data_IF_683572477527
#
_entry.id   IF_683572477527
#
_cell.length_a   1.000
_cell.length_b   1.000
_cell.length_c   1.000
_cell.angle_alpha   90.00
_cell.angle_beta   90.00
_cell.angle_gamma   90.00
#
_symmetry.space_group_name_H-M   'P 1'
#
loop_
_entity.id
_entity.type
_entity.pdbx_description
1 polymer ?
#
# COMPACT_ATOMS: atom_id res chain seq x y z
N UNK A 1 14.35 -21.32 -43.35
CA UNK A 1 14.59 -21.93 -41.78
C UNK A 1 13.51 -20.94 -40.86
N UNK A 2 12.31 -21.01 -40.86
CA UNK A 2 11.40 -20.35 -39.48
C UNK A 2 11.95 -20.59 -38.32
N UNK A 3 12.53 -19.34 -37.96
CA UNK A 3 12.87 -19.34 -36.73
C UNK A 3 11.32 -19.23 -35.26
N UNK A 4 11.39 -19.84 -34.61
CA UNK A 4 10.12 -20.19 -33.91
C UNK A 4 10.75 -19.37 -32.76
N UNK A 5 10.15 -18.13 -32.21
CA UNK A 5 10.61 -17.13 -30.84
C UNK A 5 9.83 -17.56 -30.09
N UNK A 6 10.02 -18.55 -29.17
CA UNK A 6 8.90 -18.83 -28.14
C UNK A 6 8.85 -17.59 -27.31
N UNK A 7 7.21 -17.05 -27.30
CA UNK A 7 7.02 -16.11 -26.02
C UNK A 7 7.02 -16.74 -25.12
N UNK A 8 7.50 -16.53 -23.99
CA UNK A 8 7.25 -17.29 -22.50
C UNK A 8 6.16 -16.33 -22.23
N UNK A 9 4.73 -16.69 -22.35
CA UNK A 9 3.94 -16.59 -21.70
C UNK A 9 3.86 -16.89 -20.18
N UNK A 10 4.41 -15.92 -19.28
CA UNK A 10 3.77 -16.11 -17.43
C UNK A 10 2.64 -16.64 -17.07
N UNK A 11 2.27 -17.72 -16.23
CA UNK A 11 1.26 -17.88 -16.52
C UNK A 11 0.73 -16.89 -15.04
N UNK A 12 -0.93 -16.00 -15.47
CA UNK A 12 -1.31 -15.52 -14.84
C UNK A 12 -1.77 -16.06 -13.47
N UNK A 13 -1.09 -15.81 -12.14
CA UNK A 13 -2.03 -16.63 -11.46
C UNK A 13 -3.22 -15.72 -10.93
N UNK A 14 -4.45 -16.68 -11.75
CA UNK A 14 -5.24 -16.83 -11.76
C UNK A 14 -6.28 -17.12 -10.50
N UNK A 15 -7.11 -16.21 -9.77
CA UNK A 15 -7.63 -16.30 -8.46
C UNK A 15 -8.10 -17.89 -8.09
N UNK A 16 -7.44 -17.79 -6.70
CA UNK A 16 -6.84 -19.46 -6.27
C UNK A 16 -8.47 -19.54 -5.31
N UNK A 17 -9.45 -20.43 -5.39
CA UNK A 17 -10.58 -20.64 -5.27
C UNK A 17 -10.34 -22.36 -4.26
N UNK A 18 -10.67 -22.06 -2.82
CA UNK A 18 -10.13 -23.48 -1.93
C UNK A 18 -12.09 -23.34 -1.49
N UNK A 19 -12.13 -25.07 -0.99
CA UNK A 19 -13.93 -25.62 -0.58
C UNK A 19 -13.88 -26.13 0.50
N UNK A 20 -14.01 -25.61 1.54
CA UNK A 20 -14.44 -26.73 2.54
C UNK A 20 -15.81 -26.77 3.59
N UNK A 21 -16.09 -28.00 3.65
CA UNK A 21 -17.35 -27.91 4.25
C UNK A 21 -18.90 -27.75 3.04
N UNK A 22 -19.21 -26.82 3.57
CA UNK A 22 -20.36 -25.89 2.77
C UNK A 22 -20.00 -24.40 2.19
N UNK A 23 -18.80 -24.25 2.78
CA UNK A 23 -17.82 -23.31 2.53
C UNK A 23 -17.15 -23.17 1.83
N UNK A 24 -16.96 -22.42 0.44
CA UNK A 24 -15.97 -21.42 -0.29
C UNK A 24 -15.47 -20.55 -0.47
N UNK A 25 -14.52 -19.51 -0.73
CA UNK A 25 -13.59 -18.89 -0.65
C UNK A 25 -12.72 -18.52 -1.88
N UNK A 26 -13.02 -17.30 -2.56
CA UNK A 26 -11.98 -17.13 -3.67
C UNK A 26 -10.78 -16.00 -3.36
N UNK A 27 -9.97 -16.00 -3.20
CA UNK A 27 -8.97 -15.46 -2.52
C UNK A 27 -8.05 -14.51 -3.82
N UNK A 28 -8.41 -12.98 -3.25
CA UNK A 28 -7.70 -11.85 -4.28
C UNK A 28 -6.55 -11.40 -3.31
N UNK A 29 -5.24 -10.64 -4.07
CA UNK A 29 -4.32 -10.19 -3.32
C UNK A 29 -4.22 -8.92 -4.33
N UNK A 30 -4.40 -7.51 -4.07
CA UNK A 30 -3.98 -6.28 -5.06
C UNK A 30 -2.69 -6.32 -4.83
N UNK A 31 -2.24 -5.73 -6.26
CA UNK A 31 -3.41 -5.12 -7.71
C UNK A 31 -3.68 -6.08 -8.44
N UNK A 32 -3.26 -7.59 -8.43
CA UNK A 32 -2.75 -8.68 -9.39
C UNK A 32 -2.83 -9.87 -9.00
N UNK A 33 -3.08 -10.26 -7.39
CA UNK A 33 -2.70 -11.74 -7.07
C UNK A 33 -1.01 -11.95 -7.51
N UNK A 34 0.05 -11.01 -6.84
CA UNK A 34 0.73 -11.55 -7.31
C UNK A 34 2.18 -10.59 -6.16
N UNK A 35 1.15 -10.66 -4.52
CA UNK A 35 1.88 -9.59 -3.50
C UNK A 35 3.41 -9.29 -4.04
N UNK A 36 4.06 -8.79 -3.83
CA UNK A 36 5.75 -8.00 -3.51
C UNK A 36 6.04 -7.93 -1.83
N UNK A 37 7.18 -8.42 -1.83
CA UNK A 37 7.91 -8.29 -0.52
C UNK A 37 8.28 -7.13 0.15
N UNK A 38 7.99 -6.80 1.06
CA UNK A 38 7.76 -5.01 1.59
C UNK A 38 6.84 -4.48 1.25
N UNK A 39 6.30 -4.82 0.16
CA UNK A 39 4.80 -3.83 0.07
C UNK A 39 4.09 -4.60 0.53
N UNK A 40 2.78 -3.35 1.63
CA UNK A 40 1.67 -3.92 1.75
C UNK A 40 0.52 -3.87 0.72
N UNK A 41 -0.33 -5.73 0.91
CA UNK A 41 -0.77 -5.44 -0.44
C UNK A 41 -2.74 -5.66 0.27
N UNK A 42 -3.50 -5.45 -0.33
CA UNK A 42 -4.84 -5.47 0.07
C UNK A 42 -4.94 -6.80 -0.24
N UNK A 43 -5.05 -7.89 0.81
CA UNK A 43 -5.70 -9.64 0.76
C UNK A 43 -7.55 -9.33 0.88
N UNK A 44 -8.34 -9.94 0.16
CA UNK A 44 -9.31 -10.58 0.49
C UNK A 44 -10.11 -11.31 -0.37
N UNK A 45 -10.95 -12.24 0.81
CA UNK A 45 -11.59 -13.67 0.65
C UNK A 45 -12.86 -13.12 0.36
N UNK A 46 -13.75 -13.46 -1.43
CA UNK A 46 -15.19 -13.56 -1.46
C UNK A 46 -15.59 -15.00 -1.07
N UNK A 47 -15.91 -14.92 0.37
CA UNK A 47 -16.90 -15.95 0.79
C UNK A 47 -17.62 -16.15 0.60
N UNK A 48 -18.37 -17.56 0.15
CA UNK A 48 -19.41 -17.95 -0.04
C UNK A 48 -20.09 -19.34 0.51
N UNK A 49 -21.35 -19.45 0.32
CA UNK A 49 -22.19 -20.50 1.18
C UNK A 49 -22.11 -21.56 -0.20
N UNK A 50 -22.58 -22.81 -0.10
CA UNK A 50 -23.27 -23.58 -1.20
C UNK A 50 -24.38 -23.10 -2.10
N UNK A 51 -24.61 -22.66 -3.07
CA UNK A 51 -25.53 -21.80 -3.78
C UNK A 51 -25.17 -20.69 -4.24
N UNK A 52 -23.92 -20.19 -3.75
CA UNK A 52 -23.41 -18.59 -3.91
C UNK A 52 -24.01 -17.52 -3.04
N UNK A 53 -24.42 -17.94 -1.80
CA UNK A 53 -24.49 -16.89 -1.43
C UNK A 53 -23.43 -16.65 -0.19
N UNK A 54 -23.07 -15.24 -0.42
CA UNK A 54 -21.89 -14.46 0.09
C UNK A 54 -22.13 -14.53 2.01
N UNK A 55 -21.31 -15.31 2.27
CA UNK A 55 -20.54 -14.72 3.62
C UNK A 55 -20.27 -13.72 3.98
N UNK A 56 -20.86 -12.44 4.97
CA UNK A 56 -20.00 -11.50 5.13
C UNK A 56 -19.19 -11.20 6.47
N UNK A 57 -18.37 -10.49 6.95
CA UNK A 57 -17.44 -10.40 7.32
C UNK A 57 -17.96 -10.58 9.22
N UNK A 58 -19.32 -9.77 9.32
CA UNK A 58 -20.22 -9.55 10.46
C UNK A 58 -20.70 -11.00 10.44
N UNK A 59 -20.92 -11.74 9.57
CA UNK A 59 -21.83 -13.10 9.92
C UNK A 59 -20.78 -14.22 10.00
N UNK A 60 -19.77 -13.97 10.36
CA UNK A 60 -18.35 -14.80 10.40
C UNK A 60 -17.50 -14.45 11.83
N UNK A 61 -17.05 -15.33 12.71
CA UNK A 61 -16.05 -15.47 13.43
C UNK A 61 -14.98 -15.93 12.51
N UNK A 62 -14.48 -14.66 11.98
CA UNK A 62 -13.22 -15.63 11.02
C UNK A 62 -11.91 -15.14 11.61
N UNK A 63 -10.52 -15.99 11.13
CA UNK A 63 -9.97 -15.47 11.35
C UNK A 63 -8.17 -15.89 10.66
N UNK A 64 -7.40 -15.34 10.33
CA UNK A 64 -6.45 -14.97 9.21
C UNK A 64 -5.07 -15.41 9.76
N UNK A 65 -4.24 -16.22 9.36
CA UNK A 65 -3.17 -17.01 9.59
C UNK A 65 -2.30 -16.75 8.56
N UNK A 66 -1.05 -16.08 8.70
CA UNK A 66 -0.01 -16.40 7.30
C UNK A 66 1.17 -17.13 7.90
N UNK A 67 1.72 -17.88 6.88
CA UNK A 67 2.82 -19.15 7.35
C UNK A 67 3.94 -18.96 6.25
N UNK A 68 4.65 -18.93 6.87
CA UNK A 68 5.78 -19.15 5.17
C UNK A 68 5.86 -20.61 5.21
N UNK A 69 6.20 -21.44 3.72
CA UNK A 69 6.78 -22.48 3.45
C UNK A 69 7.80 -22.85 3.30
N UNK A 70 9.04 -24.11 3.36
CA UNK A 70 8.11 -25.20 3.93
C UNK A 70 7.58 -24.88 5.35
N UNK A 71 6.53 -25.16 5.54
CA UNK A 71 5.91 -25.21 7.30
C UNK A 71 6.20 -26.39 7.98
N UNK A 72 7.28 -26.04 8.71
CA UNK A 72 7.47 -27.34 9.99
C UNK A 72 5.88 -27.70 10.77
N UNK A 73 5.99 -28.36 11.21
CA UNK A 73 4.71 -29.22 12.08
C UNK A 73 4.43 -28.44 13.38
N UNK A 74 5.09 -27.88 13.56
CA UNK A 74 4.47 -27.29 14.71
C UNK A 74 5.03 -25.07 14.66
N UNK A 75 4.78 -25.28 13.25
CA UNK A 75 5.09 -23.86 12.94
C UNK A 75 4.00 -22.80 13.64
N UNK A 76 4.73 -21.66 14.17
CA UNK A 76 4.02 -20.93 14.69
C UNK A 76 3.72 -19.71 13.26
N UNK A 77 2.39 -19.17 13.29
CA UNK A 77 2.51 -17.86 12.25
C UNK A 77 3.11 -16.61 12.42
N UNK A 78 3.60 -16.51 10.94
CA UNK A 78 4.37 -15.26 11.07
C UNK A 78 3.21 -14.02 11.27
N UNK A 79 2.25 -14.41 11.18
CA UNK A 79 1.46 -13.02 11.55
C UNK A 79 -0.19 -13.80 11.77
N UNK A 80 -0.68 -12.52 12.23
CA UNK A 80 -2.46 -12.84 11.96
C UNK A 80 -2.96 -11.98 12.13
N UNK A 81 -3.47 -11.29 10.67
CA UNK A 81 -3.58 -9.93 10.42
C UNK A 81 -5.31 -10.07 10.76
N UNK A 82 -5.53 -8.94 11.62
CA UNK A 82 -7.16 -8.58 11.73
C UNK A 82 -7.76 -8.86 10.79
N UNK A 83 -9.05 -9.16 10.38
CA UNK A 83 -9.69 -9.36 9.14
C UNK A 83 -10.57 -7.99 9.42
N UNK A 84 -10.83 -7.10 8.23
CA UNK A 84 -12.11 -5.78 7.90
C UNK A 84 -12.86 -6.08 7.29
N UNK A 85 -14.32 -5.72 7.29
CA UNK A 85 -14.89 -5.51 5.92
C UNK A 85 -14.50 -4.70 4.80
N UNK A 86 -14.41 -5.33 3.52
CA UNK A 86 -13.84 -4.78 2.50
C UNK A 86 -14.99 -5.19 1.21
N UNK A 87 -15.15 -3.91 0.83
CA UNK A 87 -15.64 -4.10 -0.50
C UNK A 87 -15.10 -3.89 -1.77
N UNK A 88 -15.01 -4.69 -2.20
CA UNK A 88 -14.24 -4.89 -3.69
C UNK A 88 -14.71 -5.95 -4.57
N UNK A 89 -14.51 -5.26 -5.97
CA UNK A 89 -15.27 -5.90 -7.18
C UNK A 89 -17.03 -5.66 -7.32
N UNK A 90 -17.54 -6.95 -7.14
CA UNK A 90 -19.14 -7.06 -6.58
C UNK A 90 -19.85 -7.75 -5.12
N UNK A 91 -18.64 -7.62 -4.69
CA UNK A 91 -18.59 -8.14 -3.10
C UNK A 91 -18.73 -6.89 -2.16
N UNK A 92 -19.56 -7.32 -1.24
CA UNK A 92 -20.02 -6.21 -0.20
C UNK A 92 -19.66 -6.80 1.19
N UNK A 93 -18.93 -6.31 2.03
CA UNK A 93 -18.27 -6.44 3.83
C UNK A 93 -17.51 -7.63 3.90
N UNK A 94 -16.99 -8.70 2.79
CA UNK A 94 -16.52 -9.78 2.70
C UNK A 94 -15.14 -9.27 3.66
N UNK A 95 -14.47 -10.42 4.34
CA UNK A 95 -13.64 -10.71 5.14
C UNK A 95 -11.95 -10.11 4.24
N UNK A 96 -11.11 -9.08 4.59
CA UNK A 96 -10.24 -8.58 4.01
C UNK A 96 -9.34 -8.26 5.28
N UNK A 97 -7.93 -8.04 4.55
CA UNK A 97 -6.91 -7.84 5.54
C UNK A 97 -5.61 -7.11 4.83
N UNK A 98 -4.91 -6.14 5.19
CA UNK A 98 -3.48 -5.29 4.61
C UNK A 98 -2.61 -6.17 5.25
N UNK A 99 -1.81 -7.00 4.02
CA UNK A 99 -0.91 -7.71 4.76
C UNK A 99 0.62 -7.32 3.94
N UNK A 100 1.51 -7.51 4.83
CA UNK A 100 3.09 -6.95 4.38
C UNK A 100 4.05 -8.54 4.65
N UNK A 101 4.21 -9.04 3.35
CA UNK A 101 5.25 -10.24 3.79
C UNK A 101 6.22 -9.75 3.79
N UNK A 102 7.05 -10.49 4.09
CA UNK A 102 8.67 -9.72 4.48
C UNK A 102 9.79 -9.91 3.65
N UNK A 103 9.83 -11.08 2.95
CA UNK A 103 10.43 -12.00 1.74
C UNK A 103 9.86 -12.34 0.93
N UNK A 104 10.53 -12.35 -0.39
CA UNK A 104 9.82 -13.17 -1.74
C UNK A 104 9.59 -14.58 -1.22
N UNK A 105 8.76 -15.70 -1.82
CA UNK A 105 9.08 -17.01 -1.73
C UNK A 105 7.64 -17.77 -1.42
N UNK A 106 7.09 -18.27 -1.23
CA UNK A 106 6.15 -19.36 -0.86
C UNK A 106 5.48 -18.83 0.42
N UNK A 107 4.58 -19.05 0.29
CA UNK A 107 3.16 -18.76 1.67
C UNK A 107 2.29 -19.70 1.87
N UNK A 108 1.74 -19.56 3.14
CA UNK A 108 0.49 -20.08 3.10
C UNK A 108 -0.73 -19.30 3.51
N UNK A 109 -1.50 -19.11 3.52
CA UNK A 109 -2.75 -17.93 4.00
C UNK A 109 -3.93 -19.21 4.45
N UNK A 110 -3.86 -19.06 5.74
CA UNK A 110 -5.06 -19.86 6.15
C UNK A 110 -6.24 -19.05 6.72
N UNK A 111 -7.44 -19.13 6.13
CA UNK A 111 -8.19 -18.60 6.42
C UNK A 111 -9.55 -19.46 7.55
N UNK A 112 -9.76 -19.52 8.60
CA UNK A 112 -10.33 -20.38 9.29
C UNK A 112 -11.86 -19.14 10.29
N UNK A 113 -13.31 -20.10 9.73
CA UNK A 113 -14.22 -19.38 10.43
C UNK A 113 -15.22 -20.07 10.85
N UNK A 114 -16.10 -19.59 11.53
CA UNK A 114 -17.75 -20.23 12.34
C UNK A 114 -18.62 -19.45 11.81
N UNK A 115 -19.69 -19.69 12.04
CA UNK A 115 -21.08 -18.19 11.95
C UNK A 115 -20.86 -17.35 13.06
N UNK A 116 -21.22 -16.52 13.70
CA UNK A 116 -21.32 -15.54 14.73
C UNK A 116 -22.08 -16.01 15.45
N UNK A 117 -23.51 -15.87 14.81
CA UNK A 117 -24.68 -15.80 15.54
C UNK A 117 -25.80 -17.47 15.59
N UNK A 118 -25.44 -17.92 14.81
CA UNK A 118 -26.52 -18.87 13.97
C UNK A 118 -25.27 -20.07 13.27
N UNK A 119 -26.47 -21.04 13.00
CA UNK A 119 -26.06 -22.42 12.42
C UNK A 119 -25.77 -22.16 11.12
N UNK A 120 -25.87 -21.02 10.22
CA UNK A 120 -25.88 -20.73 8.62
C UNK A 120 -24.87 -21.01 8.27
N UNK A 121 -23.81 -21.95 8.45
CA UNK A 121 -22.83 -22.31 7.52
C UNK A 121 -21.93 -23.43 8.61
N UNK A 122 -21.18 -24.09 7.92
CA UNK A 122 -20.31 -24.96 9.14
C UNK A 122 -19.22 -24.56 8.80
N UNK A 123 -18.32 -24.61 10.29
CA UNK A 123 -17.08 -23.95 10.77
C UNK A 123 -16.00 -24.82 9.62
N UNK A 124 -15.17 -23.37 9.45
CA UNK A 124 -14.28 -24.60 7.96
C UNK A 124 -12.48 -23.70 8.00
N UNK A 125 -11.67 -24.24 7.65
CA UNK A 125 -10.19 -24.21 7.52
C UNK A 125 -9.90 -24.23 6.05
N UNK A 126 -9.57 -23.18 5.47
CA UNK A 126 -9.49 -22.89 3.60
C UNK A 126 -7.46 -22.21 3.65
N UNK A 127 -6.91 -23.25 2.86
CA UNK A 127 -5.48 -23.00 2.61
C UNK A 127 -5.20 -22.44 1.31
N UNK A 128 -4.71 -21.16 1.30
CA UNK A 128 -4.34 -20.76 -0.10
C UNK A 128 -2.77 -20.17 -0.28
N UNK A 129 -1.93 -21.54 -0.72
CA UNK A 129 -0.50 -21.41 -1.20
C UNK A 129 -0.46 -20.46 -2.00
N UNK A 130 0.04 -19.55 -1.85
CA UNK A 130 0.48 -17.66 -2.89
C UNK A 130 2.18 -18.21 -2.61
N UNK A 131 2.41 -17.08 -4.19
CA UNK A 131 3.81 -17.21 -4.31
C UNK A 131 4.27 -15.42 -4.40
N UNK A 132 5.23 -14.96 -2.93
CA UNK A 132 5.18 -13.73 -3.35
C UNK A 132 6.60 -13.29 -3.84
N UNK A 133 7.04 -11.96 -5.14
CA UNK A 133 7.81 -11.61 -5.90
C UNK A 133 8.65 -11.04 -4.76
N UNK A 134 9.66 -11.02 -5.56
CA UNK A 134 10.67 -9.54 -4.74
C UNK A 134 9.94 -8.38 -4.77
N UNK A 135 10.22 -7.45 -3.78
CA UNK A 135 10.03 -5.89 -3.79
C UNK A 135 10.84 -5.28 -4.51
N UNK A 136 10.18 -4.50 -4.65
CA UNK A 136 11.17 -2.93 -5.50
C UNK A 136 12.49 -2.33 -4.52
N UNK A 137 13.07 -2.03 -4.74
CA UNK A 137 14.40 -1.43 -4.03
C UNK A 137 13.98 -0.39 -3.09
N UNK A 138 12.88 0.40 -3.83
CA UNK A 138 12.34 2.15 -3.30
C UNK A 138 11.68 1.69 -1.33
N UNK A 139 10.83 0.51 -1.20
CA UNK A 139 10.17 -0.05 -0.38
C UNK A 139 11.82 -0.27 0.83
N UNK A 140 12.74 -0.82 0.21
CA UNK A 140 14.28 -1.12 1.47
C UNK A 140 14.08 -0.10 1.70
N UNK A 141 14.39 1.16 1.16
CA UNK A 141 14.95 2.62 1.12
C UNK A 141 14.34 3.04 2.22
N UNK A 142 12.79 3.28 2.33
CA UNK A 142 12.49 4.09 3.68
C UNK A 142 12.33 4.06 5.08
N UNK A 143 13.42 2.72 5.09
CA UNK A 143 13.90 2.49 7.07
C UNK A 143 14.97 3.11 6.55
N UNK A 144 16.03 3.84 5.24
CA UNK A 144 17.22 4.38 5.52
C UNK A 144 16.63 5.72 5.62
N UNK A 145 15.85 6.44 4.62
CA UNK A 145 15.30 7.71 4.79
C UNK A 145 14.65 8.23 6.37
N UNK A 146 14.00 7.50 6.79
CA UNK A 146 13.60 7.65 8.07
C UNK A 146 15.30 7.63 9.39
N UNK A 147 16.19 6.98 9.12
CA UNK A 147 17.23 6.95 10.30
C UNK A 147 18.08 8.17 9.61
N UNK A 148 18.29 8.49 8.27
CA UNK A 148 18.90 10.00 7.97
C UNK A 148 18.07 11.15 8.64
N UNK A 149 16.52 11.23 8.83
CA UNK A 149 15.92 12.34 9.54
C UNK A 149 16.44 12.21 10.93
N UNK A 150 16.76 11.09 11.37
CA UNK A 150 16.86 11.28 13.03
C UNK A 150 18.02 11.94 13.00
N UNK A 151 19.34 11.28 12.59
CA UNK A 151 20.61 12.16 12.29
C UNK A 151 20.60 13.54 12.19
N UNK A 152 20.02 13.99 11.56
CA UNK A 152 19.66 15.46 11.18
C UNK A 152 19.06 16.44 11.99
N UNK A 153 18.50 15.30 12.78
CA UNK A 153 17.32 16.41 13.65
C UNK A 153 18.34 16.41 15.06
N UNK A 154 19.62 15.65 15.41
CA UNK A 154 20.51 15.92 16.56
C UNK A 154 21.08 17.10 16.32
N UNK A 155 21.29 17.26 15.45
CA UNK A 155 22.39 18.34 14.81
C UNK A 155 22.37 19.73 14.55
N UNK A 156 20.93 19.93 14.76
CA UNK A 156 20.25 21.35 14.81
C UNK A 156 19.62 21.85 16.19
N UNK A 157 19.90 21.29 17.38
CA UNK A 157 19.60 21.45 18.67
C UNK A 157 20.63 22.18 19.58
N UNK A 158 21.80 22.64 19.19
CA UNK A 158 22.89 22.55 19.54
C UNK A 158 23.50 24.45 19.24
N UNK A 159 22.81 25.16 18.52
CA UNK A 159 22.97 26.53 17.75
C UNK A 159 22.14 27.51 18.62
N UNK A 160 21.04 27.10 19.06
CA UNK A 160 19.63 28.25 19.59
C UNK A 160 19.77 28.98 20.90
N UNK A 161 21.44 29.03 21.52
CA UNK A 161 21.49 30.03 22.67
C UNK A 161 22.84 31.12 22.51
N UNK A 162 22.23 32.25 22.30
CA UNK A 162 23.04 33.60 22.54
C UNK A 162 24.00 33.55 21.04
N UNK A 163 23.11 34.95 20.00
CA UNK A 163 23.85 35.78 19.92
C UNK A 163 23.23 37.09 19.46
N UNK A 164 22.62 37.83 20.18
CA UNK A 164 22.00 39.29 20.08
C UNK A 164 23.89 39.97 19.76
N UNK A 165 23.49 40.22 18.54
CA UNK A 165 24.71 41.69 18.47
C UNK A 165 24.19 42.03 16.90
N UNK A 166 23.82 43.46 17.17
CA UNK A 166 23.77 44.46 15.77
C UNK A 166 24.46 44.35 14.84
N UNK A 167 24.63 44.57 13.59
CA UNK A 167 25.58 45.05 12.91
C UNK A 167 24.86 45.54 11.32
N UNK A 168 24.86 46.59 10.55
CA UNK A 168 24.55 47.22 9.46
C UNK A 168 24.16 46.55 8.88
N UNK A 169 23.28 46.71 8.02
CA UNK A 169 22.89 46.48 6.42
C UNK A 169 24.12 47.01 5.29
N UNK A 170 25.04 45.91 4.93
CA UNK A 170 25.77 46.39 3.47
C UNK A 170 24.72 45.35 2.45
N UNK A 171 23.91 45.92 2.19
CA UNK A 171 23.42 45.24 0.68
C UNK A 171 24.56 44.70 -0.35
N UNK A 172 24.44 43.74 -0.66
CA UNK A 172 25.56 43.17 -1.93
C UNK A 172 24.58 43.32 -2.90
N UNK A 173 24.92 43.69 -4.22
CA UNK A 173 24.23 43.32 -5.22
C UNK A 173 25.28 42.58 -6.22
N UNK A 174 24.62 41.61 -6.87
CA UNK A 174 25.22 40.87 -7.89
C UNK A 174 26.01 41.50 -8.71
N UNK A 175 27.00 41.18 -9.47
CA UNK A 175 28.15 41.77 -10.65
C UNK A 175 27.60 42.36 -11.93
N UNK A 176 26.07 41.84 -12.15
CA UNK A 176 25.69 41.67 -13.72
C UNK A 176 24.66 42.74 -13.89
N UNK A 177 24.71 43.93 -13.82
CA UNK A 177 24.20 45.21 -14.03
C UNK A 177 25.18 46.30 -14.64
N UNK A 178 25.80 46.35 -15.79
CA UNK A 178 25.84 47.08 -16.84
C UNK A 178 25.10 47.07 -18.03
N UNK A 179 24.22 48.36 -18.27
CA UNK A 179 24.28 49.16 -17.77
C UNK A 179 23.49 49.68 -19.63
N UNK A 180 23.01 51.58 -19.32
CA UNK A 180 21.99 51.89 -20.39
C UNK A 180 20.47 51.80 -20.07
N UNK A 181 19.61 52.48 -20.26
CA UNK A 181 19.86 53.80 -20.12
C UNK A 181 18.29 54.84 -19.81
N UNK A 182 18.83 55.82 -19.13
CA UNK A 182 18.00 56.87 -18.50
C UNK A 182 17.15 57.21 -19.72
N UNK A 183 16.00 58.09 -19.52
CA UNK A 183 15.20 59.14 -20.59
C UNK A 183 13.43 59.24 -19.30
N UNK A 184 13.03 59.63 -19.11
CA UNK A 184 12.31 61.11 -19.09
C UNK A 184 10.55 60.87 -19.06
N UNK A 185 10.18 60.75 -17.99
CA UNK A 185 9.43 61.88 -17.11
C UNK A 185 7.69 62.45 -18.07
N UNK A 186 6.82 62.12 -17.02
CA UNK A 186 5.50 63.15 -17.70
C UNK A 186 4.34 62.27 -17.95
N UNK A 187 3.55 62.03 -17.07
CA UNK A 187 1.88 61.88 -17.70
C UNK A 187 1.23 60.97 -17.74
N UNK A 188 0.20 60.48 -17.19
CA UNK A 188 -0.94 60.02 -17.55
C UNK A 188 -2.01 59.81 -16.29
N UNK A 189 -2.43 60.33 -15.78
CA UNK A 189 -3.83 60.04 -14.81
C UNK A 189 -4.85 59.28 -16.01
N UNK A 190 -5.21 58.25 -15.53
CA UNK A 190 -6.46 57.93 -16.18
C UNK A 190 -6.96 56.23 -16.27
N UNK A 191 -8.31 56.59 -14.96
CA UNK A 191 -9.79 55.68 -14.80
C UNK A 191 -9.14 54.15 -15.21
N UNK A 192 -9.57 53.40 -14.08
CA UNK A 192 -10.98 52.69 -13.48
C UNK A 192 -11.94 52.67 -14.98
N UNK A 193 -12.04 51.41 -14.80
CA UNK A 193 -13.84 50.43 -15.11
C UNK A 193 -13.42 49.23 -15.47
N UNK A 194 -13.33 47.86 -15.18
CA UNK A 194 -14.52 47.40 -15.05
C UNK A 194 -15.05 46.97 -15.91
N UNK A 195 -15.41 45.33 -15.85
CA UNK A 195 -16.58 44.58 -16.66
C UNK A 195 -16.19 43.36 -16.41
N UNK A 196 -16.46 42.19 -16.35
CA UNK A 196 -17.95 41.52 -16.24
C UNK A 196 -17.62 40.34 -17.41
N UNK A 197 -17.61 38.81 -17.19
CA UNK A 197 -18.29 38.05 -16.77
C UNK A 197 -19.91 38.37 -18.02
N UNK A 198 -19.42 36.94 -18.79
CA UNK A 198 -20.68 36.05 -19.22
C UNK A 198 -20.03 34.91 -19.19
#
# INVERSE_FOLDING_TARGET
>A
MINFSSILISPASAHKIEIAEDVGATLHIEPNDTPRAGETALTWFALTRKGGKIIPLKECDCQLAVYSEPRETAATPLAKPNLEPVSAERYQGIPGANITFPKPGAYQLELSGKPADDDSFKPFELKFDITVAAGTKKAATNQQEAIEKIEKKESQEIQNVNASQNQEQSFSLPFWTIGLVALVILGGIFAFTRRGKG
#
